data_IF_965148309134
#
_entry.id   IF_965148309134
#
_cell.length_a   1.000
_cell.length_b   1.000
_cell.length_c   1.000
_cell.angle_alpha   90.00
_cell.angle_beta   90.00
_cell.angle_gamma   90.00
#
_symmetry.space_group_name_H-M   'P 1'
#
loop_
_entity.id
_entity.type
_entity.pdbx_description
1 polymer ?
#
# COMPACT_ATOMS: atom_id res chain seq x y z
N UNK A 1 -45.74 15.52 -21.38
CA UNK A 1 -45.74 14.22 -21.18
C UNK A 1 -44.17 13.42 -21.25
N UNK A 2 -44.22 12.86 -20.30
CA UNK A 2 -42.94 12.75 -19.42
C UNK A 2 -41.71 12.07 -19.92
N UNK A 3 -39.98 12.56 -19.81
CA UNK A 3 -39.15 12.12 -20.64
C UNK A 3 -38.59 12.40 -18.80
N UNK A 4 -38.03 10.99 -18.41
CA UNK A 4 -37.12 11.47 -17.18
C UNK A 4 -35.91 10.56 -17.83
N UNK A 5 -34.37 10.81 -17.56
CA UNK A 5 -33.33 10.58 -17.61
C UNK A 5 -32.45 11.46 -16.92
N UNK A 6 -31.29 10.72 -15.85
CA UNK A 6 -31.06 10.54 -15.04
C UNK A 6 -29.97 11.97 -14.31
N UNK A 7 -30.35 11.83 -13.07
CA UNK A 7 -29.05 12.96 -11.82
C UNK A 7 -28.66 12.04 -11.21
N UNK A 8 -27.40 12.09 -10.97
CA UNK A 8 -26.71 11.28 -10.10
C UNK A 8 -26.23 12.49 -8.77
N UNK A 9 -26.05 11.57 -7.51
CA UNK A 9 -25.75 11.84 -6.50
C UNK A 9 -26.72 12.39 -5.62
N UNK A 10 -26.65 12.04 -4.08
CA UNK A 10 -27.03 12.10 -2.62
C UNK A 10 -26.53 10.86 -1.93
N UNK A 11 -25.44 10.62 -1.37
CA UNK A 11 -24.82 10.05 -0.24
C UNK A 11 -25.13 11.69 0.86
N UNK A 12 -25.87 11.47 1.65
CA UNK A 12 -26.09 12.44 2.95
C UNK A 12 -24.42 12.51 3.61
N UNK A 13 -24.02 13.25 3.82
CA UNK A 13 -22.82 13.67 5.17
C UNK A 13 -24.22 14.32 6.17
N UNK A 14 -24.33 13.82 7.17
CA UNK A 14 -24.30 14.37 8.73
C UNK A 14 -23.76 14.79 9.35
N UNK A 15 -23.00 16.08 9.50
CA UNK A 15 -22.41 16.86 9.90
C UNK A 15 -23.42 17.37 11.26
N UNK A 16 -23.16 17.15 12.65
CA UNK A 16 -23.34 18.50 13.77
C UNK A 16 -22.08 18.48 14.41
N UNK A 17 -21.65 19.99 14.74
CA UNK A 17 -20.43 20.41 15.26
C UNK A 17 -21.02 20.22 17.10
N UNK A 18 -20.00 20.25 17.45
CA UNK A 18 -19.98 20.32 19.09
C UNK A 18 -18.82 20.11 19.98
N UNK A 19 -17.61 21.53 20.38
CA UNK A 19 -17.28 22.20 21.32
C UNK A 19 -16.03 21.25 21.60
N UNK A 20 -14.98 22.02 22.00
CA UNK A 20 -13.82 21.97 22.74
C UNK A 20 -14.36 21.82 24.30
N UNK A 21 -13.43 20.77 24.86
CA UNK A 21 -12.75 20.88 26.36
C UNK A 21 -11.23 19.92 26.38
N UNK A 22 -10.29 20.73 26.66
CA UNK A 22 -9.26 20.41 27.63
C UNK A 22 -9.32 19.66 28.88
N UNK A 23 -9.13 18.18 29.23
CA UNK A 23 -9.15 18.09 30.51
C UNK A 23 -8.27 17.05 30.58
N UNK A 24 -6.44 16.54 31.56
CA UNK A 24 -5.84 17.20 32.18
C UNK A 24 -6.90 16.51 33.74
N UNK A 25 -6.08 15.61 34.36
CA UNK A 25 -6.02 15.19 35.71
C UNK A 25 -6.81 13.84 35.97
N UNK A 26 -5.64 12.90 36.40
CA UNK A 26 -5.73 12.84 38.13
C UNK A 26 -6.89 11.70 37.99
N UNK A 27 -6.63 10.44 38.55
CA UNK A 27 -7.11 9.37 39.98
C UNK A 27 -6.70 8.18 39.17
N UNK A 28 -5.45 7.41 40.49
CA UNK A 28 -5.70 7.10 41.18
C UNK A 28 -4.38 7.38 42.32
N UNK A 29 -5.03 7.85 43.47
CA UNK A 29 -4.00 8.47 44.82
C UNK A 29 -4.41 6.61 45.86
N UNK A 30 -3.08 6.86 46.50
CA UNK A 30 -2.91 6.00 47.79
C UNK A 30 -2.58 4.43 47.81
N UNK A 31 -1.16 4.77 47.34
CA UNK A 31 -0.10 3.71 48.35
C UNK A 31 1.16 4.57 48.73
N UNK A 32 1.41 5.15 49.74
CA UNK A 32 2.15 5.92 50.59
C UNK A 32 2.94 4.55 50.68
N UNK A 33 4.20 3.87 49.80
CA UNK A 33 4.89 3.26 50.35
C UNK A 33 6.48 3.87 50.58
N UNK A 34 6.92 3.91 51.98
CA UNK A 34 8.39 4.75 52.14
C UNK A 34 9.00 4.00 51.00
N UNK A 35 9.81 4.33 50.18
CA UNK A 35 11.14 3.84 49.39
C UNK A 35 12.01 3.77 50.52
N UNK A 36 12.20 2.65 51.06
CA UNK A 36 13.36 2.06 51.82
C UNK A 36 14.08 1.59 50.69
N UNK A 37 15.37 2.38 50.70
CA UNK A 37 16.39 1.83 49.94
C UNK A 37 16.91 0.67 49.68
N UNK A 38 16.50 -0.27 49.36
CA UNK A 38 17.00 -1.49 49.00
C UNK A 38 18.66 -1.38 48.62
N UNK A 39 19.94 -1.54 49.71
CA UNK A 39 21.00 -1.17 49.04
C UNK A 39 20.93 -3.39 49.36
N UNK A 40 21.39 -3.56 48.38
CA UNK A 40 21.81 -4.91 47.83
C UNK A 40 23.17 -4.97 48.27
N UNK A 41 23.23 -5.65 49.32
CA UNK A 41 24.36 -5.54 50.36
C UNK A 41 25.56 -7.62 49.60
N UNK A 42 26.03 -7.34 48.37
CA UNK A 42 26.79 -8.55 48.10
C UNK A 42 28.10 -8.75 49.20
N UNK A 43 28.09 -9.71 50.44
CA UNK A 43 28.72 -10.68 51.13
C UNK A 43 29.49 -11.22 50.26
N UNK A 44 31.29 -10.59 50.17
CA UNK A 44 32.52 -10.79 49.58
C UNK A 44 33.16 -11.29 50.83
N UNK A 45 34.08 -12.06 50.64
CA UNK A 45 34.56 -13.11 51.68
C UNK A 45 34.98 -12.33 52.85
N UNK A 46 35.44 -12.49 53.76
CA UNK A 46 35.75 -12.41 55.61
C UNK A 46 37.56 -12.75 55.53
N UNK A 47 38.41 -11.71 54.90
CA UNK A 47 39.63 -12.53 55.57
C UNK A 47 40.22 -12.29 57.20
N UNK A 48 40.81 -13.34 58.03
CA UNK A 48 40.76 -13.54 58.73
C UNK A 48 41.93 -13.26 59.74
N UNK A 49 41.48 -12.51 60.76
CA UNK A 49 42.58 -12.19 61.83
C UNK A 49 42.15 -12.31 63.10
N UNK A 50 42.49 -13.01 63.60
CA UNK A 50 43.12 -13.43 65.35
C UNK A 50 42.84 -12.50 66.29
N UNK A 51 41.78 -12.83 67.07
CA UNK A 51 41.31 -12.05 68.26
C UNK A 51 42.27 -11.91 69.23
N UNK A 52 41.91 -10.63 69.87
CA UNK A 52 42.61 -10.40 71.25
C UNK A 52 41.23 -9.70 72.11
N UNK A 53 40.23 -10.04 72.86
CA UNK A 53 39.46 -9.41 73.34
C UNK A 53 39.83 -9.64 74.91
N UNK A 54 40.46 -8.07 75.19
CA UNK A 54 40.59 -7.65 76.66
C UNK A 54 39.88 -6.26 77.08
N UNK A 55 39.32 -5.86 77.94
CA UNK A 55 38.55 -5.24 78.81
C UNK A 55 37.65 -4.14 78.25
N UNK A 56 36.34 -3.95 78.61
CA UNK A 56 35.49 -2.53 78.96
C UNK A 56 36.29 -1.33 79.32
N UNK A 57 35.58 -0.78 79.43
CA UNK A 57 35.99 0.90 79.77
C UNK A 57 37.20 1.95 79.24
N UNK A 58 37.23 2.16 78.14
CA UNK A 58 37.99 3.39 77.27
C UNK A 58 36.83 3.84 77.26
N UNK A 59 36.19 5.25 77.81
CA UNK A 59 35.25 6.70 77.62
C UNK A 59 35.67 7.22 76.21
N UNK A 60 35.06 7.13 75.03
CA UNK A 60 34.76 8.47 74.25
C UNK A 60 36.21 8.93 73.65
N UNK A 61 36.36 8.14 72.45
CA UNK A 61 37.22 9.46 71.57
C UNK A 61 37.73 8.65 70.25
N UNK A 62 36.03 7.79 69.75
CA UNK A 62 36.60 7.54 68.21
C UNK A 62 36.59 8.49 67.57
N UNK A 63 37.19 9.55 67.93
CA UNK A 63 37.52 10.44 66.58
C UNK A 63 37.21 9.08 65.28
N UNK A 64 36.16 9.68 64.32
CA UNK A 64 36.10 9.37 63.17
C UNK A 64 37.45 9.41 62.57
N UNK A 65 38.49 8.80 62.66
CA UNK A 65 39.55 8.09 61.81
C UNK A 65 38.98 7.70 60.69
N UNK A 66 38.49 8.93 59.73
CA UNK A 66 38.21 8.53 58.30
C UNK A 66 39.14 8.06 57.15
N UNK A 67 39.01 6.93 57.28
CA UNK A 67 40.26 6.24 56.75
C UNK A 67 40.42 7.12 55.56
N UNK A 68 41.31 7.93 55.44
CA UNK A 68 41.98 7.95 54.35
C UNK A 68 41.60 7.13 52.97
N UNK A 69 40.69 7.50 51.93
CA UNK A 69 40.47 6.79 50.41
C UNK A 69 41.89 6.44 50.31
N UNK A 70 42.14 5.02 49.71
CA UNK A 70 43.24 5.11 48.92
C UNK A 70 42.90 5.61 47.75
N UNK A 71 43.77 6.31 46.77
CA UNK A 71 44.20 6.76 45.58
C UNK A 71 44.68 5.33 44.36
N UNK A 72 43.67 5.16 43.65
CA UNK A 72 44.52 4.01 42.72
C UNK A 72 44.85 4.50 41.06
N UNK A 73 45.91 3.71 40.41
CA UNK A 73 45.79 4.05 38.81
C UNK A 73 46.73 5.31 39.09
N UNK A 74 47.45 5.43 40.11
CA UNK A 74 48.77 7.42 39.99
C UNK A 74 47.45 8.57 40.38
N UNK A 75 46.34 7.98 41.17
CA UNK A 75 45.81 9.45 41.76
C UNK A 75 46.27 9.58 43.08
N UNK A 76 46.46 11.39 43.22
CA UNK A 76 46.18 12.23 44.24
C UNK A 76 46.12 12.39 45.31
N UNK A 77 46.37 12.05 46.34
CA UNK A 77 45.07 12.55 47.55
C UNK A 77 45.37 14.36 47.64
N UNK A 78 44.64 14.67 47.87
CA UNK A 78 44.38 15.98 48.17
C UNK A 78 43.38 16.85 48.70
N UNK A 79 43.73 17.42 49.52
CA UNK A 79 42.29 18.22 50.22
C UNK A 79 41.04 17.41 50.51
N UNK A 80 41.68 15.97 50.96
CA UNK A 80 40.43 15.15 51.32
C UNK A 80 39.69 14.31 50.37
N UNK A 81 40.10 14.36 49.38
CA UNK A 81 39.73 13.69 47.60
C UNK A 81 40.81 12.78 47.17
N UNK A 82 40.46 12.11 46.25
CA UNK A 82 41.78 11.66 45.25
C UNK A 82 41.35 12.64 43.92
N UNK A 83 42.37 13.12 43.96
CA UNK A 83 42.51 13.61 42.38
C UNK A 83 43.31 13.05 41.04
N UNK A 84 42.15 12.46 40.26
CA UNK A 84 42.70 11.26 39.19
C UNK A 84 43.22 11.81 38.34
N UNK A 85 43.88 10.49 37.77
CA UNK A 85 44.76 10.78 36.29
C UNK A 85 43.57 10.53 35.22
N UNK A 86 43.44 11.66 33.59
CA UNK A 86 42.81 10.94 32.80
C UNK A 86 43.15 9.36 32.43
N UNK A 87 42.47 8.33 32.01
CA UNK A 87 41.30 7.94 32.05
C UNK A 87 40.34 7.68 33.82
N UNK A 88 40.99 7.88 34.52
CA UNK A 88 40.28 7.16 35.91
C UNK A 88 39.55 8.61 36.55
N UNK A 89 38.62 8.03 37.20
CA UNK A 89 37.65 8.98 37.83
C UNK A 89 36.94 8.08 39.36
N UNK A 90 36.22 8.49 39.88
CA UNK A 90 35.60 8.15 41.03
C UNK A 90 36.11 8.67 42.43
N UNK A 91 35.61 8.12 43.74
CA UNK A 91 36.22 8.43 45.17
C UNK A 91 37.89 8.02 45.23
N UNK A 92 38.09 6.85 44.13
CA UNK A 92 39.22 6.17 44.44
C UNK A 92 40.36 5.79 43.58
N UNK A 93 39.69 6.60 41.87
CA UNK A 93 40.51 6.56 40.87
C UNK A 93 40.54 5.10 40.63
N UNK A 94 39.63 4.46 40.48
CA UNK A 94 39.21 3.27 40.14
C UNK A 94 38.21 2.83 38.84
N UNK A 95 37.42 3.84 38.84
CA UNK A 95 36.05 4.08 37.82
C UNK A 95 36.94 4.59 36.65
N UNK A 96 36.59 4.57 35.17
CA UNK A 96 37.00 4.97 33.85
C UNK A 96 36.09 6.29 33.55
N UNK A 97 36.47 7.00 33.18
CA UNK A 97 35.57 8.40 33.09
C UNK A 97 34.98 8.57 31.47
N UNK A 98 33.92 7.30 31.97
CA UNK A 98 33.18 7.08 30.41
C UNK A 98 31.99 8.12 30.45
N UNK A 99 32.06 8.87 29.04
CA UNK A 99 31.07 9.72 28.77
C UNK A 99 29.36 9.48 28.64
N UNK A 100 29.48 8.83 27.86
CA UNK A 100 27.58 8.14 27.53
C UNK A 100 28.03 6.55 27.18
N UNK A 101 28.41 6.17 28.89
CA UNK A 101 28.23 4.86 29.44
C UNK A 101 28.21 4.46 30.85
N UNK A 102 28.64 3.15 31.08
CA UNK A 102 28.92 2.56 32.12
C UNK A 102 30.37 2.39 32.33
N UNK A 103 31.23 3.08 33.52
CA UNK A 103 32.09 2.21 33.74
C UNK A 103 31.98 0.90 34.76
N UNK A 104 33.04 -0.12 33.74
CA UNK A 104 33.01 -1.53 34.29
C UNK A 104 34.28 -1.78 35.48
N UNK A 105 35.14 -0.17 35.97
CA UNK A 105 36.05 0.20 37.08
C UNK A 105 36.57 -1.30 37.10
N UNK A 106 36.85 -1.68 38.33
CA UNK A 106 37.43 -3.07 39.05
C UNK A 106 37.41 -4.07 38.45
N UNK A 107 36.33 -4.08 37.90
CA UNK A 107 36.00 -5.63 37.19
C UNK A 107 36.21 -5.53 36.09
N UNK A 108 37.15 -4.15 35.27
CA UNK A 108 37.53 -4.60 34.30
C UNK A 108 38.09 -5.71 33.40
N UNK A 109 38.16 -6.92 32.98
CA UNK A 109 38.80 -7.80 32.59
C UNK A 109 38.68 -8.17 31.05
N UNK A 110 39.46 -7.90 30.12
CA UNK A 110 39.94 -7.94 28.60
C UNK A 110 39.43 -9.33 28.09
N UNK A 111 39.47 -10.26 29.31
CA UNK A 111 39.32 -11.79 28.98
C UNK A 111 37.94 -12.07 29.42
N UNK A 112 37.03 -11.44 29.86
CA UNK A 112 35.64 -11.14 30.41
C UNK A 112 34.64 -11.66 29.24
N UNK A 113 33.81 -12.15 29.00
CA UNK A 113 32.33 -12.31 28.36
C UNK A 113 31.97 -10.94 28.33
N UNK A 114 31.21 -10.46 29.68
CA UNK A 114 30.49 -9.27 29.77
C UNK A 114 31.70 -7.85 30.72
N UNK A 115 32.81 -7.72 30.83
CA UNK A 115 33.35 -6.85 31.08
C UNK A 115 34.85 -6.94 30.78
N UNK A 116 35.00 -7.04 29.54
CA UNK A 116 36.22 -6.87 28.48
C UNK A 116 36.40 -5.65 27.92
N UNK A 117 35.33 -4.64 28.08
CA UNK A 117 35.52 -2.90 27.83
C UNK A 117 35.61 -2.28 29.33
N UNK A 118 36.36 -1.09 29.09
CA UNK A 118 36.41 -0.48 30.03
C UNK A 118 34.76 0.32 30.51
N UNK A 119 34.74 0.52 29.55
CA UNK A 119 32.83 0.92 29.74
C UNK A 119 32.23 0.55 28.40
N UNK A 120 30.78 0.27 29.14
CA UNK A 120 29.56 -0.31 28.65
C UNK A 120 28.85 1.02 28.06
N UNK A 121 28.72 1.06 26.77
CA UNK A 121 28.32 2.11 26.22
C UNK A 121 26.78 2.26 25.75
N UNK A 122 25.85 3.45 25.76
CA UNK A 122 24.61 3.16 25.45
C UNK A 122 24.76 2.86 24.05
N UNK A 123 23.48 3.17 23.31
CA UNK A 123 23.05 2.49 22.00
C UNK A 123 23.68 3.15 20.53
N UNK A 124 23.68 4.53 21.23
CA UNK A 124 24.31 5.53 20.27
C UNK A 124 25.77 5.93 20.33
N UNK A 125 26.32 5.20 21.17
CA UNK A 125 27.62 5.84 21.29
C UNK A 125 29.03 4.56 21.54
N UNK A 126 30.20 4.78 20.93
CA UNK A 126 31.25 3.94 20.81
C UNK A 126 32.41 4.47 21.37
N UNK A 127 33.24 3.55 21.06
CA UNK A 127 35.26 3.77 21.89
C UNK A 127 35.60 3.59 23.11
N UNK A 128 36.72 3.64 23.61
CA UNK A 128 37.11 3.16 24.96
C UNK A 128 35.92 3.66 26.04
N UNK A 129 35.62 5.12 26.08
CA UNK A 129 35.34 5.48 26.54
C UNK A 129 33.85 6.27 26.51
N UNK A 130 33.21 5.95 25.50
CA UNK A 130 31.57 6.17 25.07
C UNK A 130 31.94 7.74 24.84
N UNK A 131 32.60 7.90 23.77
CA UNK A 131 33.04 9.32 23.69
C UNK A 131 32.76 9.69 21.89
N UNK A 132 32.78 8.85 21.19
CA UNK A 132 32.40 8.60 19.83
C UNK A 132 30.95 8.15 19.37
N UNK A 133 30.10 8.71 18.76
CA UNK A 133 29.16 8.89 18.44
C UNK A 133 29.06 7.56 17.57
N UNK A 134 28.06 6.52 17.64
CA UNK A 134 27.83 5.38 16.78
C UNK A 134 27.25 5.87 15.60
N UNK A 135 26.76 6.88 15.41
CA UNK A 135 25.63 8.03 14.25
C UNK A 135 26.90 7.91 13.20
N UNK A 136 27.12 7.50 12.29
CA UNK A 136 28.59 7.67 11.61
C UNK A 136 28.75 8.82 11.04
N UNK A 137 29.38 9.86 11.33
CA UNK A 137 29.89 11.33 10.68
C UNK A 137 30.41 11.09 9.61
N UNK A 138 30.99 9.78 8.76
CA UNK A 138 30.92 9.51 7.63
C UNK A 138 30.23 9.12 6.59
N UNK A 139 28.74 8.88 7.44
CA UNK A 139 27.54 8.67 6.09
C UNK A 139 27.47 6.80 5.66
N UNK A 140 28.06 5.66 6.76
CA UNK A 140 28.58 4.89 6.40
C UNK A 140 29.46 4.59 4.59
N UNK A 141 30.04 5.66 4.72
CA UNK A 141 30.29 5.57 3.63
C UNK A 141 32.16 6.38 3.79
N UNK A 142 32.49 6.14 4.73
CA UNK A 142 34.09 6.60 4.92
C UNK A 142 34.14 6.24 6.62
N UNK A 143 35.37 6.03 7.01
CA UNK A 143 35.64 5.85 8.61
C UNK A 143 36.60 7.35 9.26
N UNK A 144 35.67 8.13 10.25
CA UNK A 144 36.24 8.79 11.30
C UNK A 144 37.81 8.83 11.71
N UNK A 145 38.52 9.57 11.36
CA UNK A 145 40.31 9.92 11.66
C UNK A 145 40.55 10.63 12.10
N UNK A 146 40.96 11.20 13.31
CA UNK A 146 41.93 12.37 13.10
C UNK A 146 41.16 13.70 13.16
N UNK A 147 39.70 13.49 13.51
CA UNK A 147 38.48 14.70 13.23
C UNK A 147 38.47 15.61 12.34
N UNK A 148 38.29 14.21 11.14
CA UNK A 148 37.53 14.99 10.36
C UNK A 148 37.15 12.97 9.41
N UNK A 149 36.49 12.91 8.36
CA UNK A 149 36.06 11.63 7.27
C UNK A 149 36.83 11.61 6.17
N UNK A 150 37.56 10.11 5.92
CA UNK A 150 38.38 9.81 5.32
C UNK A 150 37.34 8.37 4.35
N UNK A 151 36.99 9.21 3.30
CA UNK A 151 35.96 8.89 2.09
C UNK A 151 36.45 7.14 1.90
N UNK A 152 35.54 6.14 1.51
CA UNK A 152 35.80 4.77 0.89
C UNK A 152 35.49 5.26 -0.86
N UNK A 153 35.33 4.59 -1.38
CA UNK A 153 35.68 4.69 -3.22
C UNK A 153 35.42 6.30 -3.68
N UNK A 154 34.63 6.49 -4.34
CA UNK A 154 34.24 7.85 -4.77
C UNK A 154 33.79 8.84 -4.43
N UNK A 155 33.44 8.59 -2.92
CA UNK A 155 32.73 9.12 -2.35
C UNK A 155 33.36 10.77 -1.65
N UNK A 156 33.12 12.25 -1.18
CA UNK A 156 33.65 13.09 -0.83
C UNK A 156 32.49 13.84 0.07
N UNK A 157 33.39 14.71 0.42
CA UNK A 157 33.16 16.17 1.82
C UNK A 157 32.94 15.54 2.90
N UNK A 158 33.05 16.58 3.68
CA UNK A 158 33.04 16.17 5.06
C UNK A 158 32.45 15.34 5.93
N UNK A 159 31.27 15.23 5.47
CA UNK A 159 30.90 13.69 5.90
C UNK A 159 30.64 12.54 4.88
N UNK A 160 31.61 12.45 3.91
CA UNK A 160 31.10 11.42 2.87
C UNK A 160 29.30 11.68 1.86
N UNK A 161 29.01 13.03 1.89
CA UNK A 161 27.79 13.14 1.17
C UNK A 161 27.67 13.09 0.09
N UNK A 162 29.04 13.32 -1.33
CA UNK A 162 28.80 13.30 -2.43
C UNK A 162 29.65 12.50 -3.17
N UNK A 163 29.25 12.16 -4.07
CA UNK A 163 29.53 11.38 -5.20
C UNK A 163 30.46 12.17 -6.85
N UNK A 164 31.23 11.50 -6.93
CA UNK A 164 32.55 12.06 -7.59
C UNK A 164 32.32 11.68 -8.63
N UNK A 165 32.29 10.66 -9.28
CA UNK A 165 31.92 9.36 -10.59
C UNK A 165 30.27 8.90 -10.49
N UNK A 166 29.65 8.95 -11.62
CA UNK A 166 28.58 7.54 -11.99
C UNK A 166 29.46 6.98 -12.90
N UNK A 167 28.82 5.68 -12.77
CA UNK A 167 28.73 4.75 -14.43
C UNK A 167 27.61 4.69 -15.19
N UNK A 168 26.37 4.59 -14.38
CA UNK A 168 25.32 5.00 -15.39
C UNK A 168 24.01 6.28 -15.26
N UNK A 169 24.81 7.11 -15.29
CA UNK A 169 23.78 8.24 -14.87
C UNK A 169 24.24 9.69 -14.94
N UNK A 170 23.45 10.74 -14.85
CA UNK A 170 24.64 12.26 -14.93
C UNK A 170 24.89 12.19 -13.52
N UNK A 171 25.81 12.96 -13.50
CA UNK A 171 26.36 13.60 -11.76
C UNK A 171 26.06 15.19 -11.64
N UNK A 172 25.14 15.59 -10.75
CA UNK A 172 24.54 16.65 -10.90
C UNK A 172 24.64 17.33 -8.96
N UNK A 173 25.10 18.15 -8.94
CA UNK A 173 25.64 18.86 -7.27
C UNK A 173 26.23 17.43 -6.46
N UNK A 174 27.06 17.04 -6.75
CA UNK A 174 27.59 15.69 -5.87
C UNK A 174 26.85 14.76 -5.60
N UNK A 175 25.65 14.51 -6.59
CA UNK A 175 24.83 13.00 -6.50
C UNK A 175 24.64 12.57 -8.20
N UNK A 176 24.42 11.39 -7.97
CA UNK A 176 23.97 10.28 -9.04
C UNK A 176 22.58 10.39 -9.39
N UNK A 177 22.34 11.00 -10.40
CA UNK A 177 20.92 10.42 -10.91
C UNK A 177 21.23 9.58 -12.13
N UNK A 178 20.36 8.48 -11.58
CA UNK A 178 20.73 6.72 -12.54
C UNK A 178 19.81 7.23 -13.73
N UNK A 179 20.16 6.64 -14.60
CA UNK A 179 19.80 6.34 -16.27
C UNK A 179 18.74 4.95 -15.48
N UNK A 180 17.63 4.69 -16.83
CA UNK A 180 16.33 3.95 -16.20
C UNK A 180 16.98 2.30 -15.80
N UNK A 181 16.86 1.76 -15.08
CA UNK A 181 16.98 0.78 -15.10
C UNK A 181 18.38 0.21 -13.85
N UNK A 182 19.10 1.30 -13.62
CA UNK A 182 19.94 1.33 -12.56
C UNK A 182 19.66 1.92 -11.37
N UNK A 183 20.42 1.87 -10.49
CA UNK A 183 19.98 1.85 -9.07
C UNK A 183 21.63 2.38 -8.32
N UNK A 184 22.04 2.56 -7.20
CA UNK A 184 23.18 2.87 -6.03
C UNK A 184 23.47 3.92 -6.68
N UNK A 185 24.45 4.38 -5.42
CA UNK A 185 25.03 5.98 -5.11
C UNK A 185 25.64 6.02 -6.34
N UNK A 186 26.51 5.49 -6.71
CA UNK A 186 27.17 5.35 -8.08
C UNK A 186 26.46 5.02 -9.45
N UNK A 187 24.79 4.73 -9.55
CA UNK A 187 24.15 4.24 -10.60
C UNK A 187 25.50 2.92 -11.33
N UNK A 188 25.49 1.98 -10.68
CA UNK A 188 26.16 0.74 -10.93
C UNK A 188 26.08 -0.05 -10.98
N UNK A 189 24.49 -0.37 -9.93
CA UNK A 189 23.89 -1.45 -9.81
C UNK A 189 22.68 -1.91 -10.70
N UNK A 190 22.50 -3.15 -11.66
CA UNK A 190 21.79 -2.83 -12.27
C UNK A 190 20.26 -3.35 -11.97
N UNK A 191 19.10 -3.30 -12.40
CA UNK A 191 18.06 -3.46 -11.77
C UNK A 191 17.35 -4.03 -13.09
N UNK A 192 16.87 -5.80 -13.03
CA UNK A 192 16.42 -6.52 -13.65
C UNK A 192 14.81 -6.94 -12.92
N UNK A 193 13.90 -6.53 -14.39
CA UNK A 193 12.64 -6.67 -14.07
C UNK A 193 11.65 -8.11 -13.54
N UNK A 194 11.80 -8.98 -14.16
CA UNK A 194 11.90 -10.59 -14.53
C UNK A 194 13.19 -11.35 -14.50
N UNK A 195 13.92 -11.00 -13.59
CA UNK A 195 15.36 -11.87 -13.31
C UNK A 195 16.17 -11.52 -12.09
N UNK A 196 17.23 -11.70 -11.93
CA UNK A 196 18.33 -11.49 -10.76
C UNK A 196 19.51 -10.58 -11.34
N UNK A 197 20.51 -10.10 -10.40
CA UNK A 197 21.38 -9.60 -11.02
C UNK A 197 22.53 -10.64 -10.19
N UNK A 198 23.58 -10.90 -10.52
CA UNK A 198 24.74 -11.89 -9.87
C UNK A 198 25.49 -10.31 -9.28
N UNK A 199 25.19 -10.81 -8.05
CA UNK A 199 25.60 -8.93 -6.44
C UNK A 199 26.79 -9.92 -6.22
N UNK A 200 27.78 -11.27 -6.35
CA UNK A 200 28.78 -11.64 -5.85
C UNK A 200 29.45 -10.97 -6.81
N UNK A 201 29.58 -10.45 -8.09
CA UNK A 201 30.41 -10.14 -9.14
C UNK A 201 30.28 -8.47 -9.79
N UNK A 202 29.48 -7.87 -9.29
CA UNK A 202 29.23 -6.52 -9.70
C UNK A 202 28.25 -6.71 -11.20
N UNK A 203 27.95 -7.11 -11.40
CA UNK A 203 27.47 -7.98 -12.42
C UNK A 203 26.34 -6.70 -12.79
N UNK A 204 26.96 -6.38 -14.21
CA UNK A 204 26.45 -4.82 -14.98
C UNK A 204 25.07 -5.69 -15.76
N UNK A 205 24.73 -7.17 -15.32
CA UNK A 205 24.00 -8.07 -16.74
C UNK A 205 22.94 -8.56 -15.59
N UNK A 206 21.38 -8.75 -16.34
CA UNK A 206 20.91 -9.67 -15.79
C UNK A 206 20.91 -11.13 -15.86
N UNK A 207 20.25 -11.74 -15.52
CA UNK A 207 20.09 -13.26 -15.69
C UNK A 207 18.39 -13.49 -15.66
N UNK A 208 18.10 -13.79 -16.85
CA UNK A 208 16.78 -14.00 -17.32
C UNK A 208 16.44 -15.30 -17.49
N UNK A 209 14.95 -15.32 -16.83
CA UNK A 209 14.20 -16.92 -16.88
C UNK A 209 14.02 -16.97 -18.85
N UNK A 210 14.22 -18.16 -19.27
CA UNK A 210 13.45 -18.54 -20.83
C UNK A 210 12.29 -17.83 -21.04
N UNK A 211 11.69 -16.77 -20.52
CA UNK A 211 10.62 -16.29 -20.89
C UNK A 211 10.38 -14.78 -21.21
N UNK A 212 11.95 -14.58 -20.69
CA UNK A 212 12.09 -13.09 -20.75
C UNK A 212 13.54 -12.90 -21.48
N UNK A 213 13.95 -11.38 -22.05
CA UNK A 213 15.38 -11.26 -22.98
C UNK A 213 15.33 -9.54 -22.11
N UNK A 214 17.00 -9.07 -22.71
CA UNK A 214 17.34 -7.97 -22.87
C UNK A 214 17.73 -7.16 -21.82
N UNK A 215 18.84 -6.18 -21.23
CA UNK A 215 19.51 -6.19 -20.31
C UNK A 215 18.99 -6.38 -18.96
N UNK A 216 17.72 -6.11 -18.98
CA UNK A 216 17.06 -5.98 -17.42
C UNK A 216 15.98 -6.79 -17.44
N UNK A 217 15.62 -7.98 -18.37
CA UNK A 217 14.66 -9.21 -18.73
C UNK A 217 13.47 -8.06 -18.82
N UNK A 218 13.38 -7.07 -19.39
CA UNK A 218 12.33 -6.49 -19.71
C UNK A 218 11.51 -6.78 -21.03
N UNK A 219 11.71 -7.29 -21.65
CA UNK A 219 11.32 -8.26 -23.15
C UNK A 219 11.04 -9.39 -22.80
N UNK A 220 9.82 -9.54 -23.98
CA UNK A 220 9.49 -10.99 -24.17
C UNK A 220 10.53 -11.88 -25.29
N UNK A 221 11.20 -12.95 -24.56
CA UNK A 221 12.06 -13.51 -25.88
C UNK A 221 11.39 -14.19 -26.93
N UNK A 222 10.19 -14.65 -26.88
CA UNK A 222 9.45 -14.44 -28.08
C UNK A 222 8.77 -14.06 -28.41
N UNK A 223 8.40 -13.51 -29.77
CA UNK A 223 7.94 -12.46 -30.64
C UNK A 223 6.73 -13.12 -31.44
N UNK A 224 5.66 -12.79 -31.54
CA UNK A 224 4.31 -13.81 -32.52
C UNK A 224 2.90 -12.93 -32.27
N UNK A 225 2.03 -12.94 -32.95
CA UNK A 225 1.37 -12.19 -32.99
C UNK A 225 -0.06 -13.49 -31.96
N UNK A 226 -0.08 -14.08 -31.21
CA UNK A 226 -0.68 -14.99 -30.49
C UNK A 226 0.48 -15.30 -29.01
N UNK A 227 1.29 -14.07 -28.39
CA UNK A 227 2.03 -14.00 -27.45
C UNK A 227 1.69 -12.43 -27.14
N UNK A 228 0.94 -12.33 -25.63
CA UNK A 228 0.92 -11.42 -24.93
C UNK A 228 2.09 -10.38 -25.27
N UNK A 229 2.12 -9.36 -24.84
CA UNK A 229 3.28 -8.18 -24.72
C UNK A 229 3.11 -8.11 -23.33
N UNK A 230 4.72 -7.91 -23.04
CA UNK A 230 5.07 -7.49 -21.77
C UNK A 230 4.27 -7.18 -21.18
N UNK A 231 3.97 -7.28 -20.13
CA UNK A 231 4.43 -8.30 -18.79
C UNK A 231 4.28 -9.72 -19.11
N UNK A 232 3.09 -9.81 -19.43
CA UNK A 232 2.91 -11.27 -19.70
C UNK A 232 3.34 -12.43 -20.22
N UNK A 233 4.09 -11.99 -21.48
CA UNK A 233 4.66 -12.76 -22.64
C UNK A 233 4.85 -14.31 -22.17
N UNK A 234 2.53 -14.68 -22.55
CA UNK A 234 2.09 -15.87 -22.39
C UNK A 234 1.51 -16.09 -23.83
N UNK A 235 1.51 -17.14 -24.38
CA UNK A 235 0.59 -17.70 -25.59
C UNK A 235 -0.35 -18.21 -25.51
N UNK A 236 -1.63 -16.99 -26.13
CA UNK A 236 -2.71 -17.76 -25.82
C UNK A 236 -3.20 -19.17 -27.36
N UNK A 237 -3.53 -19.97 -26.49
CA UNK A 237 -3.70 -21.38 -26.81
C UNK A 237 -5.12 -20.88 -27.25
N UNK A 238 -5.71 -20.93 -28.00
CA UNK A 238 -6.87 -21.45 -28.40
C UNK A 238 -7.38 -22.51 -28.60
N UNK A 239 -7.67 -23.57 -27.21
CA UNK A 239 -7.56 -24.93 -27.81
C UNK A 239 -8.79 -25.28 -29.02
N UNK A 240 -8.18 -26.59 -29.50
CA UNK A 240 -8.23 -26.88 -31.25
C UNK A 240 -10.45 -27.11 -30.52
N UNK A 241 -10.38 -27.74 -29.33
CA UNK A 241 -11.89 -28.14 -28.73
C UNK A 241 -12.47 -27.01 -28.77
N UNK A 242 -12.04 -25.83 -28.18
CA UNK A 242 -12.84 -24.74 -27.75
C UNK A 242 -13.43 -24.20 -29.06
N UNK A 243 -12.70 -24.59 -30.47
CA UNK A 243 -12.84 -23.72 -31.61
C UNK A 243 -13.80 -24.67 -32.28
N UNK A 244 -13.47 -26.10 -32.03
CA UNK A 244 -14.84 -27.19 -32.31
C UNK A 244 -15.99 -27.13 -31.85
N UNK A 245 -16.00 -27.07 -30.96
CA UNK A 245 -17.06 -26.15 -29.68
C UNK A 245 -18.32 -25.22 -30.10
N UNK A 246 -17.12 -24.18 -30.52
CA UNK A 246 -17.77 -22.61 -31.43
C UNK A 246 -18.39 -22.84 -32.02
N UNK A 247 -18.02 -24.09 -33.39
CA UNK A 247 -18.56 -24.21 -34.29
C UNK A 247 -19.46 -24.80 -34.55
N UNK A 248 -19.99 -26.27 -33.72
CA UNK A 248 -21.18 -26.72 -33.44
C UNK A 248 -22.26 -25.80 -32.03
N UNK A 249 -21.69 -25.16 -31.03
CA UNK A 249 -22.48 -24.20 -30.72
C UNK A 249 -23.08 -23.17 -31.87
N UNK A 250 -22.68 -22.85 -32.55
CA UNK A 250 -23.18 -21.73 -33.71
C UNK A 250 -23.96 -22.11 -34.74
N UNK A 251 -23.55 -23.19 -35.04
CA UNK A 251 -24.73 -23.73 -35.75
C UNK A 251 -25.87 -24.31 -35.17
N UNK A 252 -26.08 -24.52 -33.89
CA UNK A 252 -27.05 -25.04 -33.04
C UNK A 252 -27.84 -23.90 -32.88
N UNK A 253 -27.38 -22.70 -31.97
CA UNK A 253 -27.66 -21.67 -32.08
C UNK A 253 -28.55 -20.76 -33.48
N UNK A 254 -28.12 -20.93 -34.28
CA UNK A 254 -28.71 -20.16 -35.55
C UNK A 254 -29.81 -21.11 -36.41
N UNK A 255 -29.66 -22.39 -35.80
CA UNK A 255 -30.79 -23.16 -36.28
C UNK A 255 -31.97 -22.84 -35.58
N UNK A 256 -31.83 -23.07 -33.90
CA UNK A 256 -32.97 -22.51 -33.74
C UNK A 256 -34.01 -21.19 -33.50
N UNK A 257 -32.54 -20.32 -33.47
CA UNK A 257 -33.10 -18.83 -34.09
C UNK A 257 -34.03 -18.92 -34.84
N UNK A 258 -33.59 -19.65 -36.35
CA UNK A 258 -33.98 -19.81 -37.65
C UNK A 258 -35.80 -20.59 -37.42
N UNK A 259 -35.88 -21.68 -36.65
CA UNK A 259 -36.87 -22.34 -36.06
C UNK A 259 -38.04 -21.34 -35.31
N UNK A 260 -37.38 -20.69 -34.47
CA UNK A 260 -38.25 -19.20 -33.81
C UNK A 260 -38.68 -18.66 -34.55
N UNK A 261 -38.12 -17.78 -35.33
CA UNK A 261 -38.47 -16.67 -36.27
C UNK A 261 -39.65 -17.26 -37.08
N UNK A 262 -39.19 -18.24 -37.70
CA UNK A 262 -40.47 -19.03 -38.83
C UNK A 262 -41.68 -19.04 -38.09
N UNK A 263 -41.98 -19.88 -36.66
CA UNK A 263 -42.81 -20.57 -35.68
C UNK A 263 -43.90 -18.96 -35.46
N UNK A 264 -42.64 -18.03 -35.10
CA UNK A 264 -43.19 -16.91 -35.17
C UNK A 264 -44.15 -15.68 -36.04
N UNK A 265 -43.38 -15.75 -37.06
CA UNK A 265 -44.12 -15.42 -38.59
C UNK A 265 -45.40 -16.13 -38.54
N UNK A 266 -45.22 -17.06 -38.33
CA UNK A 266 -46.77 -18.39 -38.50
C UNK A 266 -47.65 -17.88 -37.79
N UNK A 267 -47.45 -17.62 -36.72
CA UNK A 267 -48.08 -17.29 -35.59
C UNK A 267 -49.13 -15.72 -35.66
N UNK A 268 -48.40 -14.89 -35.89
CA UNK A 268 -48.54 -13.91 -36.72
C UNK A 268 -49.85 -13.47 -37.34
N UNK A 269 -49.32 -14.26 -38.94
CA UNK A 269 -49.94 -14.87 -39.72
C UNK A 269 -51.37 -15.53 -39.47
N UNK A 270 -51.67 -15.96 -38.24
CA UNK A 270 -52.75 -16.84 -38.20
C UNK A 270 -53.85 -15.58 -37.17
N UNK A 271 -52.93 -15.05 -36.34
CA UNK A 271 -53.46 -13.83 -35.57
C UNK A 271 -53.89 -12.75 -36.70
N UNK A 272 -53.52 -12.37 -37.33
CA UNK A 272 -53.97 -11.53 -38.60
C UNK A 272 -54.61 -11.93 -39.32
N UNK A 273 -54.87 -13.13 -39.86
CA UNK A 273 -55.76 -13.77 -40.37
C UNK A 273 -57.27 -14.07 -39.79
N UNK A 274 -57.24 -13.98 -38.27
CA UNK A 274 -58.49 -14.24 -37.65
C UNK A 274 -59.02 -13.05 -37.69
N UNK A 275 -57.72 -11.59 -36.95
CA UNK A 275 -58.27 -10.39 -37.33
C UNK A 275 -58.87 -9.91 -38.48
N UNK A 276 -58.25 -10.40 -39.63
CA UNK A 276 -59.01 -9.67 -41.27
C UNK A 276 -60.55 -11.04 -41.41
N UNK A 277 -60.70 -11.83 -40.66
CA UNK A 277 -61.92 -12.70 -40.71
C UNK A 277 -63.01 -11.77 -39.77
N UNK A 278 -62.60 -11.44 -38.71
CA UNK A 278 -63.32 -11.16 -37.65
C UNK A 278 -63.81 -9.84 -38.29
N UNK A 279 -62.63 -8.96 -39.35
CA UNK A 279 -63.53 -7.49 -39.49
C UNK A 279 -64.26 -7.84 -40.51
N UNK A 280 -63.85 -9.09 -41.55
CA UNK A 280 -64.80 -9.17 -42.13
C UNK A 280 -66.44 -9.27 -42.19
N UNK A 281 -66.31 -10.44 -41.04
CA UNK A 281 -67.82 -10.26 -40.18
C UNK A 281 -68.25 -8.82 -39.71
N UNK A 282 -67.69 -8.53 -38.77
CA UNK A 282 -67.86 -7.18 -39.00
C UNK A 282 -69.22 -6.62 -40.02
N UNK A 283 -68.20 -6.68 -41.34
CA UNK A 283 -68.52 -5.39 -42.47
C UNK A 283 -69.57 -6.29 -43.08
N UNK A 284 -69.41 -7.76 -43.12
CA UNK A 284 -70.94 -8.13 -43.49
C UNK A 284 -72.21 -8.15 -42.36
N UNK A 285 -72.22 -7.73 -41.37
CA UNK A 285 -73.18 -7.33 -40.81
C UNK A 285 -73.40 -6.09 -40.58
N UNK A 286 -73.08 -5.31 -41.58
CA UNK A 286 -73.98 -3.92 -41.89
C UNK A 286 -74.49 -4.11 -43.31
N UNK A 287 -74.71 -5.53 -44.20
CA UNK A 287 -75.30 -5.41 -45.64
C UNK A 287 -76.37 -6.52 -45.30
N UNK A 288 -76.59 -6.82 -44.41
CA UNK A 288 -77.63 -7.36 -44.36
C UNK A 288 -79.15 -6.80 -43.50
N UNK A 289 -79.46 -6.11 -43.29
CA UNK A 289 -80.40 -4.92 -42.33
C UNK A 289 -81.24 -3.59 -43.02
N UNK A 290 -81.52 -4.36 -44.62
CA UNK A 290 -82.65 -3.36 -45.25
C UNK A 290 -83.17 -4.75 -46.73
N UNK A 291 -83.91 -4.99 -46.52
CA UNK A 291 -85.55 -5.39 -46.17
C UNK A 291 -86.07 -6.77 -46.80
N UNK A 292 -87.63 -7.03 -46.37
CA UNK A 292 -88.15 -6.08 -46.38
C UNK A 292 -89.93 -7.07 -45.02
N UNK A 293 -90.45 -6.25 -44.55
CA UNK A 293 -91.50 -6.48 -43.72
C UNK A 293 -92.57 -6.43 -44.47
N UNK A 294 -93.48 -7.30 -44.48
CA UNK A 294 -94.40 -7.96 -45.59
C UNK A 294 -96.02 -7.52 -44.30
N UNK A 295 -96.51 -6.55 -45.24
CA UNK A 295 -98.13 -6.22 -44.54
C UNK A 295 -98.38 -6.35 -43.48
N UNK A 296 -99.35 -5.21 -43.09
CA UNK A 296 -100.19 -5.25 -42.65
C UNK A 296 -101.15 -3.90 -42.62
N UNK A 297 -102.12 -3.60 -43.35
CA UNK A 297 -103.05 -2.54 -43.02
C UNK A 297 -103.97 -2.13 -44.33
N UNK A 298 -104.78 -2.74 -44.66
CA UNK A 298 -106.18 -2.59 -45.59
C UNK A 298 -106.70 -1.10 -44.39
N UNK A 299 -106.76 -0.12 -45.29
CA UNK A 299 -108.54 0.68 -45.34
C UNK A 299 -108.55 2.39 -45.56
N UNK A 300 -109.36 2.42 -46.25
CA UNK A 300 -109.61 4.04 -46.15
C UNK A 300 -108.42 4.99 -47.03
N UNK A 301 -108.36 5.50 -48.14
CA UNK A 301 -110.37 5.81 -48.97
C UNK A 301 -109.63 6.67 -49.98
N UNK A 302 -110.87 6.59 -51.62
CA UNK A 302 -110.72 7.76 -52.24
C UNK A 302 -110.04 8.77 -52.47
N UNK A 303 -109.58 9.64 -53.67
CA UNK A 303 -109.93 9.40 -55.16
C UNK A 303 -109.23 10.67 -55.80
N UNK A 304 -109.14 10.52 -56.67
CA UNK A 304 -109.09 11.51 -57.89
C UNK A 304 -108.20 12.76 -58.12
N UNK A 305 -107.94 13.13 -59.40
CA UNK A 305 -107.58 13.25 -60.44
C UNK A 305 -106.43 14.39 -60.99
N UNK A 306 -106.02 14.38 -62.35
CA UNK A 306 -105.85 15.22 -62.96
C UNK A 306 -104.36 16.33 -62.70
N UNK A 307 -103.59 15.64 -63.76
CA UNK A 307 -103.08 16.55 -64.94
C UNK A 307 -101.79 17.54 -64.21
N UNK A 308 -100.79 17.11 -65.58
CA UNK A 308 -99.89 18.19 -66.17
C UNK A 308 -98.63 18.13 -66.16
N UNK A 309 -98.07 17.53 -67.92
CA UNK A 309 -96.95 17.50 -68.39
C UNK A 309 -97.09 19.06 -68.51
N UNK A 310 -95.70 19.43 -69.06
CA UNK A 310 -94.75 19.04 -69.97
C UNK A 310 -93.46 19.82 -69.44
N UNK A 311 -91.97 19.54 -69.57
CA UNK A 311 -91.53 19.80 -70.74
C UNK A 311 -89.72 19.88 -70.66
N UNK A 312 -88.66 18.75 -71.59
CA UNK A 312 -88.06 19.43 -71.94
C UNK A 312 -86.29 19.79 -71.54
N UNK A 313 -85.46 19.77 -71.96
CA UNK A 313 -84.95 19.35 -73.78
C UNK A 313 -83.24 18.89 -72.99
N UNK A 314 -83.11 17.86 -73.79
CA UNK A 314 -82.19 17.96 -74.85
C UNK A 314 -80.63 18.77 -74.24
N UNK A 315 -79.66 17.94 -75.08
CA UNK A 315 -79.11 16.91 -75.60
C UNK A 315 -77.94 16.85 -75.44
N UNK A 316 -77.31 16.08 -75.71
CA UNK A 316 -76.07 15.57 -76.89
C UNK A 316 -74.52 15.89 -76.41
N UNK A 317 -73.25 15.41 -76.48
CA UNK A 317 -72.20 14.85 -77.67
C UNK A 317 -71.69 15.91 -78.03
N UNK A 318 -70.27 15.69 -78.14
CA UNK A 318 -69.60 14.78 -79.10
C UNK A 318 -68.22 14.84 -78.20
N UNK A 319 -67.23 13.88 -77.92
CA UNK A 319 -66.17 12.79 -78.25
C UNK A 319 -65.23 13.57 -79.29
N UNK A 320 -64.34 12.98 -79.32
CA UNK A 320 -62.71 12.73 -79.94
C UNK A 320 -61.96 14.05 -79.89
N UNK A 321 -60.82 14.10 -80.01
CA UNK A 321 -59.42 13.30 -80.03
C UNK A 321 -58.71 13.26 -79.45
#
# INVERSE_FOLDING_TARGET
MSRILPFAFLVATSVLAGAERQAGGQLYENLKISINSYKGVYDGPDEHDSGVVFNTQRIIQRRELKKKPRCHNGGVFLDGKCQCTYPFTGVGCQDYACVNGLSTGPRYDPHSLFFNKKCICNADWDGELCDEPIADQCNDRGHYENGHCICHGFYFGPECQYVSRCEFGTLKHGRCICNKGWEGDYCDRIVCQNGYSEAKNGSQFCVCPLKYKGLHCDQCLQKGPKIKPYPACTVDIIPASARSTREHTNTQIYARVVIISIAGLFLMGLVMLMYMMRWRRERQGSEHSSLPERQEMISQTETIDIEGLPTRSKGQAETFD
#
